data_IF_778790406074
#
_entry.id   IF_778790406074
#
_cell.length_a   1.000
_cell.length_b   1.000
_cell.length_c   1.000
_cell.angle_alpha   90.00
_cell.angle_beta   90.00
_cell.angle_gamma   90.00
#
_symmetry.space_group_name_H-M   'P 1'
#
loop_
_entity.id
_entity.type
_entity.pdbx_description
1 polymer ?
#
# COMPACT_ATOMS: atom_id res chain seq x y z
N UNK A 1 7.22 -0.86 -14.43
CA UNK A 1 7.08 -1.41 -13.30
C UNK A 1 7.89 -2.11 -12.54
N UNK A 2 8.31 -0.92 -11.74
CA UNK A 2 9.26 -1.83 -10.90
C UNK A 2 8.94 -2.88 -10.18
N UNK A 3 9.77 -3.71 -9.96
CA UNK A 3 9.53 -5.02 -8.98
C UNK A 3 9.96 -4.95 -7.61
N UNK A 4 9.63 -4.75 -6.53
CA UNK A 4 9.63 -4.83 -5.15
C UNK A 4 10.19 -5.96 -4.40
N UNK A 5 11.28 -6.46 -5.08
CA UNK A 5 11.93 -8.23 -4.53
C UNK A 5 11.96 -8.55 -3.04
N UNK A 6 11.17 -9.01 -2.20
CA UNK A 6 11.37 -9.00 -0.97
C UNK A 6 10.08 -9.22 -0.66
N UNK A 7 9.70 -8.06 -1.04
CA UNK A 7 8.00 -7.81 -0.62
C UNK A 7 7.02 -8.74 -0.77
N UNK A 8 6.38 -8.80 0.51
CA UNK A 8 5.36 -9.94 0.65
C UNK A 8 4.19 -10.00 -0.85
N UNK A 9 4.18 -11.02 -1.55
CA UNK A 9 3.07 -11.44 -3.12
C UNK A 9 1.88 -11.28 -2.53
N UNK A 10 1.61 -11.62 -1.05
CA UNK A 10 -0.19 -11.77 -0.34
C UNK A 10 0.06 -12.25 0.64
N UNK A 11 -1.07 -11.25 1.39
CA UNK A 11 -1.93 -11.58 3.08
C UNK A 11 -1.63 -12.99 2.85
N UNK A 12 -1.16 -13.89 3.90
CA UNK A 12 -0.83 -15.00 3.90
C UNK A 12 -2.09 -15.89 4.50
N UNK A 13 -2.14 -17.41 4.03
CA UNK A 13 -3.65 -17.85 4.08
C UNK A 13 -5.08 -17.85 3.48
N UNK A 14 -4.69 -16.58 2.44
CA UNK A 14 -5.83 -15.56 2.04
C UNK A 14 -5.29 -15.58 -0.08
N UNK A 15 -6.35 -15.14 -0.67
CA UNK A 15 -6.06 -14.64 -2.04
C UNK A 15 -5.97 -13.65 -2.33
N UNK A 16 -5.82 -12.53 -1.22
CA UNK A 16 -5.57 -11.03 -1.13
C UNK A 16 -4.23 -10.80 -1.78
N UNK A 17 -3.68 -10.28 -3.01
CA UNK A 17 -2.82 -10.28 -3.94
C UNK A 17 -2.06 -8.95 -3.14
N UNK A 18 -0.85 -8.24 -2.43
CA UNK A 18 -0.10 -6.99 -2.22
C UNK A 18 0.47 -6.87 -3.34
N UNK A 19 1.09 -7.58 -4.73
CA UNK A 19 1.87 -6.99 -5.69
C UNK A 19 1.49 -7.78 -7.10
N UNK A 20 1.53 -7.00 -7.96
CA UNK A 20 0.90 -7.70 -9.18
C UNK A 20 2.16 -8.48 -9.86
N UNK A 21 1.86 -9.90 -10.62
CA UNK A 21 3.38 -10.56 -11.33
C UNK A 21 3.14 -9.69 -12.66
N UNK A 22 2.47 -9.21 -13.27
CA UNK A 22 2.45 -8.45 -15.02
C UNK A 22 1.74 -7.07 -14.68
N UNK A 23 1.57 -6.21 -15.98
CA UNK A 23 1.05 -4.89 -16.10
C UNK A 23 -0.46 -5.12 -16.77
N UNK A 24 -1.36 -4.44 -16.03
CA UNK A 24 -2.36 -4.97 -16.56
C UNK A 24 -2.71 -4.47 -18.44
N UNK A 25 -2.83 -5.34 -19.56
CA UNK A 25 -3.15 -4.86 -20.65
C UNK A 25 -4.15 -3.67 -21.27
N UNK A 26 -5.40 -3.63 -20.18
CA UNK A 26 -5.76 -2.38 -20.52
C UNK A 26 -5.42 -1.01 -19.96
N UNK A 27 -4.21 -0.82 -19.18
CA UNK A 27 -3.65 0.10 -18.70
C UNK A 27 -3.29 0.31 -17.22
N UNK A 28 -2.57 1.15 -16.80
CA UNK A 28 -2.21 1.73 -15.33
C UNK A 28 -3.63 1.09 -14.22
N UNK A 29 -3.74 0.89 -13.75
CA UNK A 29 -4.56 0.94 -12.75
C UNK A 29 -4.88 2.46 -11.83
N UNK A 30 -5.67 3.42 -11.80
CA UNK A 30 -5.47 4.33 -11.54
C UNK A 30 -5.70 4.56 -9.65
N UNK A 31 -4.71 5.10 -8.69
CA UNK A 31 -4.91 5.42 -7.41
C UNK A 31 -5.58 5.82 -7.41
N UNK A 32 -6.82 5.37 -5.98
CA UNK A 32 -7.69 6.50 -6.09
C UNK A 32 -7.35 6.65 -4.51
N UNK A 33 -7.95 7.64 -3.32
CA UNK A 33 -8.18 7.68 -2.13
C UNK A 33 -9.55 6.96 -2.20
N UNK A 34 -10.01 6.35 -1.33
CA UNK A 34 -10.72 5.47 -0.42
C UNK A 34 -11.45 5.80 1.28
N UNK A 35 -12.44 6.29 1.10
CA UNK A 35 -13.15 6.53 2.28
C UNK A 35 -13.48 4.96 3.21
N UNK A 36 -12.67 4.92 3.97
CA UNK A 36 -12.85 3.73 5.24
C UNK A 36 -14.34 4.08 5.57
N UNK A 37 -15.52 3.01 6.26
CA UNK A 37 -16.39 3.47 6.49
C UNK A 37 -16.30 1.96 7.84
N UNK A 38 -17.38 1.99 9.16
CA UNK A 38 -17.30 0.95 10.11
C UNK A 38 -16.90 -0.28 9.44
N UNK A 39 -18.85 -0.25 8.85
CA UNK A 39 -19.24 -1.46 8.44
C UNK A 39 -18.73 -2.32 6.94
N UNK A 40 -16.62 -2.17 7.16
CA UNK A 40 -15.91 -3.00 6.37
C UNK A 40 -15.83 -4.20 6.33
N UNK A 41 -15.56 -5.00 5.92
CA UNK A 41 -15.63 -6.91 5.88
C UNK A 41 -13.87 -6.70 6.51
N UNK A 42 -14.37 -7.75 7.78
CA UNK A 42 -13.07 -7.89 8.42
C UNK A 42 -12.04 -8.14 8.29
N UNK A 43 -11.81 -9.10 7.14
CA UNK A 43 -11.01 -9.25 6.16
C UNK A 43 -10.00 -8.46 5.19
N UNK A 44 -11.25 -7.42 4.77
CA UNK A 44 -10.18 -5.97 4.03
C UNK A 44 -9.45 -5.76 5.40
N UNK A 45 -9.83 -5.29 6.32
CA UNK A 45 -9.49 -4.36 7.41
C UNK A 45 -8.39 -5.07 7.79
N UNK A 46 -7.87 -6.40 8.08
CA UNK A 46 -6.94 -7.06 8.17
C UNK A 46 -6.01 -7.07 7.32
N UNK A 47 -6.43 -7.38 5.93
CA UNK A 47 -5.03 -7.12 4.89
C UNK A 47 -4.82 -5.84 4.72
N UNK A 48 -5.29 -4.42 4.95
CA UNK A 48 -5.11 -2.84 5.08
C UNK A 48 -3.86 -3.04 5.94
N UNK A 49 -4.29 -4.11 7.09
CA UNK A 49 -2.97 -3.56 8.40
C UNK A 49 -1.87 -4.15 7.56
N UNK A 50 -2.06 -5.76 7.68
CA UNK A 50 -0.77 -6.50 6.71
C UNK A 50 0.15 -5.87 5.81
N UNK A 51 -0.79 -5.13 4.79
CA UNK A 51 -0.27 -4.70 3.48
C UNK A 51 0.42 -3.17 4.09
N UNK A 52 -0.01 -2.77 5.02
CA UNK A 52 0.89 -1.29 5.30
C UNK A 52 1.60 -2.09 6.76
N UNK A 53 2.01 -2.94 7.21
CA UNK A 53 3.08 -3.56 7.77
C UNK A 53 3.72 -4.12 6.74
N UNK A 54 3.61 -4.59 5.84
CA UNK A 54 4.61 -4.77 5.05
C UNK A 54 5.63 -3.68 4.15
N UNK A 55 4.47 -2.55 3.98
CA UNK A 55 5.10 -1.00 3.44
C UNK A 55 6.21 -0.85 4.54
N UNK A 56 6.16 -1.38 5.61
CA UNK A 56 6.94 -0.81 6.62
C UNK A 56 7.91 -1.16 7.32
N UNK A 57 7.87 -2.68 6.79
CA UNK A 57 8.85 -3.50 6.99
C UNK A 57 10.17 -3.37 5.87
N UNK A 58 9.27 -3.48 4.67
CA UNK A 58 10.33 -3.12 3.24
C UNK A 58 10.81 -1.62 2.89
N UNK A 59 9.94 -0.77 3.43
CA UNK A 59 10.78 0.68 2.84
C UNK A 59 10.83 1.69 4.05
N UNK A 60 9.87 1.62 5.43
CA UNK A 60 10.25 2.48 6.49
C UNK A 60 9.34 3.62 6.35
N UNK A 61 10.63 5.17 6.40
CA UNK A 61 9.98 5.90 6.36
C UNK A 61 10.36 6.58 5.10
N UNK A 62 11.46 5.33 4.10
CA UNK A 62 12.29 6.48 3.10
C UNK A 62 10.74 6.44 1.80
N UNK A 63 11.00 7.06 1.14
CA UNK A 63 10.13 7.10 -0.03
C UNK A 63 10.54 5.61 -0.91
N UNK A 64 9.47 5.73 -1.60
CA UNK A 64 9.16 4.13 -2.46
C UNK A 64 8.54 4.58 -4.15
N UNK A 65 9.09 4.13 -5.10
CA UNK A 65 7.96 4.14 -5.96
C UNK A 65 6.85 3.00 -5.94
N UNK A 66 5.69 3.36 -6.91
CA UNK A 66 4.66 2.99 -6.49
C UNK A 66 4.88 0.99 -7.09
N UNK A 67 5.78 1.13 -8.15
CA UNK A 67 6.32 -0.08 -8.94
C UNK A 67 5.05 -0.83 -9.36
N UNK A 68 5.20 -2.47 -8.58
CA UNK A 68 4.10 -3.62 -8.49
C UNK A 68 3.34 -3.68 -7.48
N UNK A 69 3.32 -2.52 -6.51
CA UNK A 69 2.21 -2.94 -5.52
C UNK A 69 0.81 -2.62 -6.18
N UNK A 70 -0.01 -3.52 -5.18
CA UNK A 70 -1.38 -3.74 -5.56
C UNK A 70 -2.36 -2.50 -5.47
N UNK A 71 -2.73 -2.07 -6.46
CA UNK A 71 -3.22 -0.34 -6.86
C UNK A 71 -4.23 -0.76 -6.15
N UNK A 72 -5.34 -1.55 -5.75
CA UNK A 72 -6.59 -2.00 -4.86
C UNK A 72 -6.61 -1.44 -3.29
N UNK A 73 -5.32 -2.51 -2.98
CA UNK A 73 -4.81 -1.88 -1.53
C UNK A 73 -3.90 -1.03 -1.36
N UNK A 74 -3.44 -0.35 -2.61
CA UNK A 74 -2.30 0.64 -2.01
C UNK A 74 -3.80 2.26 -1.92
N UNK A 75 -4.63 2.02 -2.64
CA UNK A 75 -5.63 2.93 -2.79
C UNK A 75 -6.68 2.96 -1.33
N UNK A 76 -6.50 2.26 -0.50
CA UNK A 76 -7.57 2.19 0.81
C UNK A 76 -6.40 3.08 1.87
N UNK A 77 -5.06 3.02 1.77
CA UNK A 77 -3.96 3.19 2.50
C UNK A 77 -3.47 5.37 1.94
N UNK A 78 -4.06 5.33 0.23
CA UNK A 78 -3.78 6.52 -0.46
C UNK A 78 -4.14 7.93 0.55
N UNK A 79 -4.32 8.80 0.68
CA UNK A 79 -4.08 10.06 1.35
C UNK A 79 -4.44 9.96 2.89
N UNK A 80 -3.82 9.35 3.12
CA UNK A 80 -3.86 8.78 4.93
C UNK A 80 -2.63 8.04 5.53
N UNK A 81 -2.71 7.46 5.32
CA UNK A 81 -1.46 6.48 5.95
C UNK A 81 -0.18 6.40 4.84
N UNK A 82 -0.64 6.56 3.84
CA UNK A 82 0.22 6.17 2.76
C UNK A 82 0.39 8.10 1.83
N UNK A 83 1.20 8.77 1.50
CA UNK A 83 0.97 10.19 0.90
C UNK A 83 1.72 10.42 -0.37
N UNK A 84 1.64 11.04 -1.12
CA UNK A 84 2.44 11.46 -2.43
C UNK A 84 3.44 12.16 -1.94
N UNK A 85 4.78 12.03 -2.92
CA UNK A 85 5.49 13.09 -1.99
C UNK A 85 5.91 13.91 -2.71
N UNK A 86 4.92 13.64 -4.40
CA UNK A 86 5.77 14.86 -5.31
C UNK A 86 4.14 15.62 -5.32
N UNK A 87 4.51 17.12 -5.54
CA UNK A 87 3.06 17.98 -6.33
C UNK A 87 2.27 17.26 -7.45
N UNK A 88 3.16 17.13 -8.11
CA UNK A 88 2.19 16.86 -9.82
C UNK A 88 2.38 15.08 -9.27
N UNK A 89 2.16 14.65 -8.76
CA UNK A 89 1.51 13.42 -8.31
C UNK A 89 0.62 12.60 -9.84
N UNK A 90 1.26 11.85 -10.04
CA UNK A 90 0.02 10.81 -11.21
C UNK A 90 -0.21 9.82 -10.84
N UNK A 91 -1.47 9.71 -10.61
CA UNK A 91 -2.32 8.31 -9.74
C UNK A 91 -2.17 6.98 -10.83
N UNK A 92 -1.64 6.92 -12.01
CA UNK A 92 -1.75 6.41 -13.25
C UNK A 92 0.15 5.93 -13.34
N UNK A 93 0.96 6.32 -12.99
CA UNK A 93 2.20 6.20 -12.86
C UNK A 93 2.84 4.83 -12.24
N UNK A 94 3.59 4.13 -12.96
CA UNK A 94 4.36 3.30 -12.03
C UNK A 94 5.55 3.80 -11.56
N UNK A 95 6.21 4.65 -11.36
CA UNK A 95 6.81 5.56 -11.36
C UNK A 95 6.55 6.56 -9.86
N UNK A 96 5.56 6.84 -9.56
CA UNK A 96 5.05 7.66 -8.93
C UNK A 96 5.58 7.67 -7.42
N UNK A 97 6.27 8.18 -6.44
CA UNK A 97 6.73 7.94 -5.46
C UNK A 97 5.65 8.25 -4.68
N UNK A 98 5.63 7.48 -3.49
CA UNK A 98 4.82 7.45 -2.07
C UNK A 98 5.39 7.27 -1.01
N UNK A 99 5.44 7.63 0.27
CA UNK A 99 5.68 7.57 1.66
C UNK A 99 4.89 7.14 2.32
N UNK A 100 5.41 6.68 3.92
CA UNK A 100 4.36 6.07 4.59
C UNK A 100 4.66 7.57 5.98
N UNK A 101 3.09 7.92 5.76
CA UNK A 101 2.83 9.37 7.06
C UNK A 101 2.90 8.59 8.07
N UNK A 102 4.16 8.18 8.81
CA UNK A 102 4.36 7.50 10.34
C UNK A 102 3.29 7.72 11.47
N UNK A 103 2.86 8.92 11.44
CA UNK A 103 2.57 9.39 12.53
C UNK A 103 1.14 9.09 12.12
N UNK A 104 0.64 9.17 11.07
CA UNK A 104 -1.04 8.94 10.81
C UNK A 104 -1.50 7.40 10.54
N UNK A 105 0.09 6.68 9.93
CA UNK A 105 0.12 5.08 10.24
C UNK A 105 0.11 4.19 11.51
N UNK A 106 0.94 5.29 12.33
CA UNK A 106 1.09 3.80 13.85
C UNK A 106 -0.37 4.82 14.82
N UNK A 107 -1.00 5.64 14.34
CA UNK A 107 -2.69 5.71 14.69
C UNK A 107 -3.54 5.07 14.60
N UNK A 108 -3.35 4.96 13.13
CA UNK A 108 -4.83 4.30 12.39
C UNK A 108 -4.53 2.51 12.17
N UNK A 109 -2.93 2.14 12.64
CA UNK A 109 -2.76 1.03 12.40
C UNK A 109 -0.85 0.33 13.27
N UNK A 110 -1.64 0.26 15.01
CA UNK A 110 -0.27 0.29 15.79
C UNK A 110 0.20 -1.20 15.42
N UNK A 111 -1.04 -2.29 15.15
CA UNK A 111 -0.53 -3.41 14.86
C UNK A 111 0.89 -3.70 13.85
N UNK A 112 0.98 -2.90 12.97
CA UNK A 112 1.58 -2.93 11.70
C UNK A 112 3.27 -2.55 12.22
N UNK A 113 3.41 -2.27 13.28
CA UNK A 113 4.86 -1.92 13.80
C UNK A 113 5.11 -2.64 14.91
N UNK A 114 4.15 -3.56 15.70
CA UNK A 114 4.67 -4.26 16.49
C UNK A 114 6.06 -5.45 16.26
N UNK A 115 6.74 -4.88 15.31
CA UNK A 115 7.88 -5.96 14.49
C UNK A 115 9.36 -5.57 14.60
N UNK A 116 9.07 -4.20 15.26
CA UNK A 116 10.38 -3.49 15.46
C UNK A 116 10.63 -3.57 16.71
N UNK A 117 10.92 -4.64 17.29
CA UNK A 117 11.56 -4.74 18.65
C UNK A 117 12.98 -5.99 18.33
#
# INVERSE_FOLDING_TARGET
MLKHRGFPGRLPGTDLQFTIRRANPKGITRLISRERFRDRAALDRRADAAFLAALWQHFGEDPFERGNLDAGRLSWLLGREVVAVEPDFDPESYEALLRIDVAKARAAFPEAFDGDE
#
